data_IF_774532761093
#
_entry.id   IF_774532761093
#
_cell.length_a   1.000
_cell.length_b   1.000
_cell.length_c   1.000
_cell.angle_alpha   90.00
_cell.angle_beta   90.00
_cell.angle_gamma   90.00
#
_symmetry.space_group_name_H-M   'P 1'
#
loop_
_entity.id
_entity.type
_entity.pdbx_description
1 polymer ?
#
# COMPACT_ATOMS: atom_id res chain seq x y z
N UNK A 1 19.64 -10.84 1.79
CA UNK A 1 18.39 -10.46 0.78
C UNK A 1 18.61 -9.04 1.28
N UNK A 2 19.05 -7.73 0.15
CA UNK A 2 19.43 -6.31 0.23
C UNK A 2 18.43 -6.11 0.15
N UNK A 3 18.34 -5.24 0.94
CA UNK A 3 17.33 -4.36 1.17
C UNK A 3 17.27 -2.81 0.64
N UNK A 4 16.48 -2.27 0.11
CA UNK A 4 16.12 -0.51 0.22
C UNK A 4 15.31 0.37 0.96
N UNK A 5 16.07 1.24 1.43
CA UNK A 5 15.26 2.21 2.36
C UNK A 5 14.64 3.61 1.37
N UNK A 6 13.27 3.61 1.64
CA UNK A 6 12.36 4.26 0.54
C UNK A 6 11.42 5.03 1.41
N UNK A 7 11.21 6.32 0.61
CA UNK A 7 9.95 7.30 1.41
C UNK A 7 9.03 7.33 1.02
N UNK A 8 7.59 6.89 1.07
CA UNK A 8 6.65 7.51 0.62
C UNK A 8 5.52 8.42 1.71
N UNK A 9 5.04 9.02 1.01
CA UNK A 9 3.71 9.81 1.64
C UNK A 9 2.55 8.65 1.84
N UNK A 10 1.71 8.61 2.48
CA UNK A 10 0.51 8.19 2.84
C UNK A 10 -0.38 9.24 3.53
N UNK A 11 -1.43 9.39 3.22
CA UNK A 11 -2.61 9.18 3.30
C UNK A 11 -2.84 9.57 5.18
N UNK A 12 -2.96 10.53 5.68
CA UNK A 12 -2.72 10.65 7.10
C UNK A 12 -4.03 9.80 8.16
N UNK A 13 -5.37 9.86 7.29
CA UNK A 13 -6.60 9.72 7.73
C UNK A 13 -6.18 7.78 7.32
N UNK A 14 -5.84 7.47 6.25
CA UNK A 14 -5.59 6.47 5.66
C UNK A 14 -4.55 5.45 6.65
N UNK A 15 -3.61 6.22 7.03
CA UNK A 15 -2.70 5.46 7.86
C UNK A 15 -2.96 5.48 9.41
N UNK A 16 -3.85 5.68 9.68
CA UNK A 16 -4.78 6.11 10.73
C UNK A 16 -5.74 4.65 10.99
N UNK A 17 -6.02 4.62 9.98
CA UNK A 17 -7.29 3.76 9.22
C UNK A 17 -6.53 2.04 9.84
N UNK A 18 -5.33 1.95 8.74
CA UNK A 18 -4.16 0.60 9.00
C UNK A 18 -4.18 0.38 10.10
N UNK A 19 -3.75 1.73 11.04
CA UNK A 19 -3.35 1.00 12.09
C UNK A 19 -4.35 0.66 13.28
N UNK A 20 -5.26 1.39 13.44
CA UNK A 20 -6.39 1.09 13.91
C UNK A 20 -6.90 -0.29 13.35
N UNK A 21 -6.92 -1.37 12.06
CA UNK A 21 -7.42 -2.39 11.69
C UNK A 21 -6.35 -3.61 11.96
N UNK A 22 -5.09 -2.99 11.96
CA UNK A 22 -3.93 -4.09 12.30
C UNK A 22 -3.67 -4.14 13.36
N UNK A 23 -4.61 -3.14 14.45
CA UNK A 23 -4.23 -3.60 15.82
C UNK A 23 -3.62 -4.82 16.96
N UNK A 24 -4.60 -5.75 16.43
CA UNK A 24 -4.84 -7.15 17.26
C UNK A 24 -3.58 -7.85 16.01
N UNK A 25 -3.11 -7.80 14.55
CA UNK A 25 -2.68 -8.47 13.45
C UNK A 25 -0.93 -8.01 13.85
N UNK A 26 -0.28 -9.16 13.13
CA UNK A 26 0.69 -8.65 13.29
C UNK A 26 1.40 -8.33 11.70
N UNK A 27 0.47 -7.73 11.23
CA UNK A 27 1.18 -7.19 9.98
C UNK A 27 1.56 -5.88 10.38
N UNK A 28 2.59 -5.35 9.35
CA UNK A 28 3.19 -3.92 9.57
C UNK A 28 2.88 -3.35 7.55
N UNK A 29 3.32 -1.85 8.24
CA UNK A 29 3.55 -1.33 6.67
C UNK A 29 4.45 -1.72 6.09
N UNK A 30 5.98 -2.09 6.35
CA UNK A 30 6.58 -3.38 5.55
C UNK A 30 6.59 -4.07 4.73
N UNK A 31 5.42 -5.16 5.66
CA UNK A 31 5.21 -6.20 4.99
C UNK A 31 4.40 -6.46 4.34
N UNK A 32 3.63 -4.95 4.36
CA UNK A 32 2.32 -5.07 3.44
C UNK A 32 2.71 -4.33 2.36
N UNK A 33 3.69 -3.42 1.93
CA UNK A 33 4.09 -3.27 0.80
C UNK A 33 5.08 -3.98 0.27
N UNK A 34 6.22 -4.68 1.10
CA UNK A 34 6.69 -5.78 0.03
C UNK A 34 5.96 -6.27 -0.70
N UNK A 35 5.00 -7.48 0.17
CA UNK A 35 3.93 -8.22 -0.18
C UNK A 35 3.29 -7.50 -1.24
N UNK A 36 2.33 -6.41 -1.08
CA UNK A 36 2.18 -5.60 -2.42
C UNK A 36 2.52 -5.49 -3.24
N UNK A 37 3.85 -4.74 -3.51
CA UNK A 37 4.89 -5.33 -4.46
C UNK A 37 4.73 -6.16 -5.15
N UNK A 38 5.53 -7.19 -4.54
CA UNK A 38 5.69 -8.62 -5.17
C UNK A 38 3.96 -9.13 -6.08
N UNK A 39 2.66 -8.38 -5.41
CA UNK A 39 1.50 -8.92 -6.55
C UNK A 39 1.60 -7.98 -7.44
N UNK A 40 2.03 -7.16 -7.20
CA UNK A 40 1.58 -6.12 -8.38
C UNK A 40 2.77 -7.00 -9.63
N UNK A 41 3.96 -7.00 -9.04
CA UNK A 41 5.28 -7.58 -10.22
C UNK A 41 4.46 -9.16 -10.44
N UNK A 42 4.49 -9.89 -10.18
CA UNK A 42 3.97 -11.35 -10.86
C UNK A 42 2.33 -11.74 -10.77
N UNK A 43 1.19 -10.72 -10.20
CA UNK A 43 -0.25 -11.04 -10.68
C UNK A 43 -0.93 -10.00 -11.13
N UNK A 44 -0.76 -10.18 -12.91
CA UNK A 44 -1.61 -9.44 -13.84
C UNK A 44 -3.07 -8.84 -13.17
N UNK A 45 -3.72 -9.77 -12.32
CA UNK A 45 -5.24 -9.50 -11.65
C UNK A 45 -4.99 -8.77 -10.60
N UNK A 46 -4.05 -8.63 -9.95
CA UNK A 46 -3.76 -7.32 -8.55
C UNK A 46 -3.24 -6.26 -9.38
N UNK A 47 -2.18 -6.35 -10.52
CA UNK A 47 -1.73 -5.32 -10.77
C UNK A 47 -3.07 -4.19 -11.79
N UNK A 48 -3.89 -5.09 -12.52
CA UNK A 48 -4.63 -4.50 -13.28
C UNK A 48 -5.50 -3.39 -12.06
N UNK A 49 -5.83 -4.30 -10.55
CA UNK A 49 -7.47 -3.52 -10.02
C UNK A 49 -6.21 -2.26 -8.95
N UNK A 50 -5.30 -3.04 -9.15
CA UNK A 50 -4.08 -1.07 -8.49
C UNK A 50 -4.41 -0.25 -9.75
N UNK A 51 -3.58 -0.46 -10.93
CA UNK A 51 -3.75 0.36 -11.77
C UNK A 51 -4.86 1.29 -12.03
N UNK A 52 -6.45 0.51 -12.21
CA UNK A 52 -7.44 1.41 -12.08
C UNK A 52 -8.20 1.48 -10.99
N UNK A 53 -7.54 1.38 -9.85
CA UNK A 53 -8.11 2.59 -8.63
C UNK A 53 -8.18 3.67 -8.57
N UNK A 54 -9.35 4.05 -8.70
CA UNK A 54 -9.49 5.86 -8.76
C UNK A 54 -10.08 6.29 -7.78
N UNK A 55 -10.57 5.29 -6.46
CA UNK A 55 -11.45 5.82 -5.72
C UNK A 55 -10.99 6.61 -4.38
N UNK A 56 -9.73 6.77 -4.61
CA UNK A 56 -9.19 8.02 -3.73
C UNK A 56 -9.28 9.53 -3.83
N UNK A 57 -10.20 10.28 -2.97
CA UNK A 57 -10.63 11.17 -3.10
C UNK A 57 -9.49 12.30 -2.55
N UNK A 58 -8.31 12.72 -3.70
CA UNK A 58 -7.30 13.61 -3.74
C UNK A 58 -7.09 14.11 -4.76
N UNK A 59 -6.77 15.58 -4.55
CA UNK A 59 -6.48 16.09 -5.93
C UNK A 59 -5.32 16.14 -6.46
N UNK A 60 -5.70 15.97 -7.55
CA UNK A 60 -4.05 15.57 -8.72
C UNK A 60 -3.63 14.30 -8.61
N UNK A 61 -4.34 12.99 -8.26
CA UNK A 61 -4.81 11.89 -8.20
C UNK A 61 -2.77 11.56 -7.99
N UNK A 62 -2.17 11.84 -6.98
CA UNK A 62 -0.55 11.18 -6.43
C UNK A 62 -0.78 10.32 -5.72
N UNK A 63 -2.01 9.91 -5.54
CA UNK A 63 -1.86 8.69 -4.62
C UNK A 63 -2.99 7.97 -4.98
#
# INVERSE_FOLDING_TARGET
>A
MDVKLTSVKILKDLYSQFKRVTLDDKMSLQKLVNRSLTLYVEDPKFKDKIDSFDELQVSGSQF
#
